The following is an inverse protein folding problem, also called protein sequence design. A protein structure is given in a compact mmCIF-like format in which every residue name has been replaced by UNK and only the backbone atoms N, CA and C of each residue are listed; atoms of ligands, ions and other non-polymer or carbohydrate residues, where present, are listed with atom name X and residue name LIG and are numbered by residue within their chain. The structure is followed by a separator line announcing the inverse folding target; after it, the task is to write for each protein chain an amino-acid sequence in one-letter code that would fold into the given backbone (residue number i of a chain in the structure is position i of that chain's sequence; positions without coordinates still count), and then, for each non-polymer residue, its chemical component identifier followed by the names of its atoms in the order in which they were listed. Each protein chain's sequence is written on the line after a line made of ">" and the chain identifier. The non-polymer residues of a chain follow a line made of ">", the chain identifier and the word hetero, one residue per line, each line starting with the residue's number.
data_IF_706691754486
#
_entry.id   IF_706691754486
#
_cell.length_a   1.000
_cell.length_b   1.000
_cell.length_c   1.000
_cell.angle_alpha   90.00
_cell.angle_beta   90.00
_cell.angle_gamma   90.00
#
_symmetry.space_group_name_H-M   'P 1'
#
loop_
_entity.id
_entity.type
_entity.pdbx_description
1 polymer ?
#
# COMPACT_ATOMS: atom_id res chain seq x y z
N UNK A 1 -27.49 49.24 -33.17
CA UNK A 1 -26.56 50.36 -33.24
C UNK A 1 -25.54 49.54 -32.27
N UNK A 2 -24.50 49.52 -32.25
CA UNK A 2 -23.46 48.91 -32.25
C UNK A 2 -23.30 48.03 -30.76
N UNK A 3 -23.07 47.07 -31.10
CA UNK A 3 -22.24 45.72 -30.39
C UNK A 3 -21.17 45.74 -30.02
N UNK A 4 -20.68 45.65 -28.99
CA UNK A 4 -19.17 46.47 -28.44
C UNK A 4 -18.78 44.83 -27.95
N UNK A 5 -18.14 43.73 -29.34
CA UNK A 5 -17.87 42.62 -28.61
C UNK A 5 -16.28 42.68 -28.15
N UNK A 6 -15.89 42.50 -26.10
CA UNK A 6 -14.96 41.96 -25.54
C UNK A 6 -14.11 41.03 -25.66
N UNK A 7 -12.95 41.01 -26.27
CA UNK A 7 -12.54 40.16 -26.59
C UNK A 7 -11.57 39.18 -25.74
N UNK A 8 -11.52 37.99 -25.42
CA UNK A 8 -11.09 37.62 -24.01
C UNK A 8 -9.57 37.12 -24.65
N UNK A 9 -8.40 37.86 -24.55
CA UNK A 9 -6.96 37.55 -24.51
C UNK A 9 -6.61 36.75 -23.57
N UNK A 10 -6.54 34.95 -23.45
CA UNK A 10 -6.24 34.31 -23.15
C UNK A 10 -5.06 34.09 -22.79
N UNK A 11 -4.25 34.59 -21.83
CA UNK A 11 -3.00 34.69 -20.80
C UNK A 11 -2.70 33.51 -20.34
N UNK A 12 -2.77 31.86 -21.29
CA UNK A 12 -2.08 30.79 -21.12
C UNK A 12 -1.02 30.62 -21.07
N UNK A 13 -0.75 30.60 -22.68
CA UNK A 13 0.60 30.12 -23.03
C UNK A 13 1.89 31.05 -23.08
N UNK A 14 1.78 31.86 -22.27
CA UNK A 14 3.18 32.67 -21.10
C UNK A 14 3.36 31.85 -20.17
N UNK A 15 2.54 31.71 -19.13
CA UNK A 15 2.43 30.94 -17.88
C UNK A 15 3.38 29.32 -18.14
N UNK A 16 2.75 28.79 -18.78
CA UNK A 16 3.57 27.44 -19.51
C UNK A 16 4.81 27.36 -19.97
N UNK A 17 5.14 28.41 -20.53
CA UNK A 17 6.43 28.68 -20.83
C UNK A 17 7.46 29.07 -19.88
N UNK A 18 7.29 29.86 -19.14
CA UNK A 18 7.77 30.42 -18.02
C UNK A 18 8.51 29.52 -16.84
N UNK A 19 7.17 28.24 -16.82
CA UNK A 19 7.24 27.38 -15.82
C UNK A 19 7.99 26.56 -16.19
N UNK A 20 7.89 25.88 -17.80
CA UNK A 20 8.96 25.04 -18.71
C UNK A 20 10.36 25.51 -18.39
N UNK A 21 10.36 26.72 -18.65
CA UNK A 21 11.64 26.88 -18.69
C UNK A 21 12.34 27.34 -16.74
N UNK A 22 11.77 27.73 -16.15
CA UNK A 22 11.90 27.42 -14.42
C UNK A 22 12.34 25.45 -14.10
N UNK A 23 11.61 24.98 -14.65
CA UNK A 23 11.62 23.49 -14.59
C UNK A 23 13.20 23.04 -15.66
N UNK A 24 13.51 23.67 -16.48
CA UNK A 24 15.12 23.59 -16.75
C UNK A 24 16.47 24.17 -16.74
N UNK A 25 15.67 24.96 -15.48
CA UNK A 25 16.93 25.88 -15.20
C UNK A 25 17.61 25.25 -13.69
N UNK A 26 16.59 24.38 -13.08
CA UNK A 26 17.65 23.62 -11.78
C UNK A 26 17.55 22.10 -12.21
N UNK A 27 18.93 22.17 -12.64
CA UNK A 27 19.73 20.79 -12.42
C UNK A 27 19.96 19.95 -11.51
N UNK A 28 18.25 18.99 -11.59
CA UNK A 28 18.16 18.14 -10.76
C UNK A 28 19.40 16.87 -11.05
N UNK A 29 20.51 16.71 -9.72
CA UNK A 29 21.78 15.91 -10.06
C UNK A 29 20.78 14.47 -10.29
N UNK A 30 21.12 13.71 -11.37
CA UNK A 30 20.79 12.41 -11.75
C UNK A 30 20.57 11.36 -11.13
N UNK A 31 19.59 10.63 -10.70
CA UNK A 31 19.77 9.95 -9.81
C UNK A 31 21.57 8.49 -10.40
N UNK A 32 22.00 8.47 -9.38
CA UNK A 32 23.38 7.98 -9.41
C UNK A 32 23.46 6.88 -10.13
N UNK A 33 24.58 6.34 -11.08
CA UNK A 33 24.51 5.23 -12.35
C UNK A 33 23.98 4.08 -11.33
N UNK A 34 23.02 2.97 -11.51
CA UNK A 34 22.66 1.99 -10.72
C UNK A 34 21.39 2.48 -9.79
N UNK A 35 20.86 3.28 -9.38
CA UNK A 35 19.74 3.75 -8.84
C UNK A 35 18.56 4.17 -9.40
N UNK A 36 17.33 3.70 -9.18
CA UNK A 36 16.15 3.95 -10.21
C UNK A 36 15.48 5.32 -9.34
N UNK A 37 15.18 6.54 -10.53
CA UNK A 37 14.64 7.25 -10.53
C UNK A 37 13.03 7.59 -9.60
N UNK A 38 12.95 7.71 -8.87
CA UNK A 38 11.51 7.91 -8.06
C UNK A 38 10.76 9.28 -8.39
N UNK A 39 9.11 9.09 -9.09
CA UNK A 39 7.92 9.52 -8.68
C UNK A 39 6.77 9.38 -7.63
N UNK A 40 7.15 9.85 -6.43
CA UNK A 40 6.26 9.59 -5.55
C UNK A 40 4.72 10.61 -6.17
N UNK A 41 3.67 9.66 -6.27
CA UNK A 41 2.44 9.99 -6.69
C UNK A 41 1.32 10.28 -5.28
N UNK A 42 1.19 10.64 -4.99
CA UNK A 42 0.03 11.49 -3.59
C UNK A 42 1.15 11.03 -2.15
N UNK A 43 1.60 11.99 -2.24
CA UNK A 43 2.73 12.19 -0.86
C UNK A 43 1.54 12.09 0.39
N UNK A 44 0.52 12.63 0.20
CA UNK A 44 -0.39 12.69 1.66
C UNK A 44 0.21 13.47 2.56
N UNK A 45 -0.55 13.87 3.47
CA UNK A 45 0.02 14.40 4.61
C UNK A 45 1.10 14.02 5.56
N UNK A 46 2.24 15.05 6.31
CA UNK A 46 3.01 14.91 6.69
C UNK A 46 2.88 14.08 7.92
N UNK A 47 3.50 13.27 8.55
CA UNK A 47 2.82 12.09 9.70
C UNK A 47 1.44 11.54 9.84
N UNK A 48 0.75 11.18 8.42
CA UNK A 48 -0.61 10.74 8.65
C UNK A 48 -0.48 9.77 6.98
N UNK A 49 -0.07 10.27 5.95
CA UNK A 49 0.46 9.79 4.55
C UNK A 49 1.00 8.63 4.12
N UNK A 50 0.78 7.69 3.93
CA UNK A 50 2.19 6.96 3.15
C UNK A 50 2.69 6.74 2.61
N UNK A 51 2.58 7.89 1.50
CA UNK A 51 3.39 8.28 1.01
C UNK A 51 4.48 9.13 1.19
N UNK A 52 4.16 10.17 2.08
CA UNK A 52 4.95 10.91 3.35
C UNK A 52 6.00 10.06 3.56
N UNK A 53 5.82 8.82 4.23
CA UNK A 53 6.55 7.89 4.85
C UNK A 53 7.57 7.06 3.65
N UNK A 54 6.84 6.74 2.57
CA UNK A 54 7.94 6.48 2.00
C UNK A 54 8.48 7.40 1.34
N UNK A 55 8.55 8.83 1.26
CA UNK A 55 9.00 9.91 1.02
C UNK A 55 10.06 10.01 2.61
N UNK A 56 9.91 10.20 3.09
CA UNK A 56 10.62 9.93 4.41
C UNK A 56 12.00 9.17 4.67
N UNK A 57 11.53 7.95 4.11
CA UNK A 57 12.64 7.03 4.15
C UNK A 57 13.69 6.72 3.04
N UNK A 58 12.97 7.34 1.72
CA UNK A 58 13.89 7.69 0.39
C UNK A 58 14.65 9.02 1.01
N UNK A 59 14.15 9.86 1.71
CA UNK A 59 15.29 11.22 1.59
C UNK A 59 15.96 10.65 2.59
N UNK A 60 16.04 10.13 3.69
CA UNK A 60 16.93 9.90 4.81
C UNK A 60 18.23 8.56 4.53
N UNK A 61 17.76 8.48 2.74
CA UNK A 61 18.85 7.13 2.49
C UNK A 61 19.02 5.96 2.75
N UNK A 62 17.75 5.54 3.63
CA UNK A 62 17.32 4.04 3.63
C UNK A 62 17.27 3.14 2.34
N UNK A 63 16.70 3.56 1.68
CA UNK A 63 16.63 2.51 0.32
C UNK A 63 17.56 3.26 -0.71
N UNK A 64 18.91 2.60 -0.81
CA UNK A 64 20.06 3.37 -1.25
C UNK A 64 20.13 2.36 -2.62
N UNK A 65 18.85 1.93 -3.67
CA UNK A 65 18.83 1.83 -4.86
C UNK A 65 17.66 2.80 -5.63
N UNK A 66 16.63 3.63 -4.75
CA UNK A 66 16.13 4.72 -4.98
C UNK A 66 16.60 5.95 -4.77
N UNK A 67 16.10 6.73 -5.94
CA UNK A 67 16.31 8.15 -5.33
C UNK A 67 14.93 9.12 -5.65
N UNK A 68 14.91 9.42 -5.29
CA UNK A 68 13.11 10.48 -4.59
C UNK A 68 13.43 11.73 -5.58
N UNK A 69 13.37 11.92 -7.13
CA UNK A 69 13.61 13.26 -7.46
C UNK A 69 12.33 14.08 -7.89
N UNK A 70 10.90 13.08 -7.80
CA UNK A 70 9.50 13.88 -7.96
C UNK A 70 8.69 13.56 -6.79
N UNK A 71 7.76 14.58 -6.40
CA UNK A 71 6.89 14.53 -5.45
C UNK A 71 5.37 15.10 -6.58
N UNK A 72 4.25 14.11 -7.23
CA UNK A 72 3.64 14.76 -8.03
C UNK A 72 2.32 14.54 -6.43
N UNK A 73 2.07 15.70 -6.00
CA UNK A 73 0.95 16.04 -4.98
C UNK A 73 -0.26 17.14 -5.47
N UNK A 74 -1.27 16.68 -6.31
CA UNK A 74 -2.11 17.61 -6.90
C UNK A 74 -3.21 18.49 -5.47
N UNK A 75 -3.65 17.35 -4.71
CA UNK A 75 -4.32 18.12 -3.57
C UNK A 75 -3.45 19.20 -2.79
N UNK A 76 -2.67 18.89 -2.27
CA UNK A 76 -2.06 20.10 -1.17
C UNK A 76 -1.54 20.88 -2.05
N UNK A 77 -0.59 20.56 -3.07
CA UNK A 77 0.14 21.93 -4.12
C UNK A 77 -1.24 22.57 -4.70
N UNK A 78 -2.93 22.10 -4.70
CA UNK A 78 -3.86 22.60 -5.19
C UNK A 78 -4.74 22.90 -5.11
N UNK A 79 -6.09 22.20 -4.53
CA UNK A 79 -7.33 22.75 -4.25
C UNK A 79 -7.26 22.58 -2.73
N UNK A 80 -6.52 21.49 -1.85
CA UNK A 80 -6.47 21.98 -0.31
C UNK A 80 -5.24 22.47 -0.07
N UNK A 81 -4.34 23.25 -0.59
CA UNK A 81 -3.45 23.76 -0.50
C UNK A 81 -3.49 25.36 1.24
N UNK A 82 -4.79 25.44 1.29
CA UNK A 82 -5.22 26.51 2.57
C UNK A 82 -5.56 25.69 3.58
N UNK A 83 -5.91 24.41 3.27
CA UNK A 83 -6.65 23.62 4.79
C UNK A 83 -5.17 23.43 5.59
N UNK A 84 -5.64 22.97 6.89
CA UNK A 84 -4.13 22.57 7.98
C UNK A 84 -3.48 21.69 7.50
N UNK A 85 -3.89 20.64 6.79
CA UNK A 85 -3.00 19.33 6.12
C UNK A 85 -2.27 20.21 5.19
N UNK A 86 -2.57 20.87 4.37
CA UNK A 86 -2.05 21.71 2.80
C UNK A 86 -0.48 22.83 3.66
N UNK A 87 -1.01 23.79 4.90
CA UNK A 87 -0.24 24.28 5.44
C UNK A 87 0.84 23.25 6.02
N UNK A 88 0.73 22.28 6.37
CA UNK A 88 1.53 21.13 7.30
C UNK A 88 2.43 20.67 6.34
N UNK A 89 2.52 20.43 5.05
CA UNK A 89 2.76 19.87 3.90
C UNK A 89 3.30 20.57 3.06
N UNK A 90 2.68 21.97 3.51
CA UNK A 90 4.27 23.13 2.33
C UNK A 90 5.29 23.65 3.51
N UNK A 91 4.90 22.95 5.03
CA UNK A 91 5.66 23.54 5.95
C UNK A 91 7.07 22.62 5.80
N UNK A 92 6.37 21.31 5.65
CA UNK A 92 7.61 20.19 4.97
C UNK A 92 8.19 20.01 3.95
N UNK A 93 7.48 20.41 2.77
CA UNK A 93 8.25 20.78 1.25
C UNK A 93 8.82 21.75 1.58
N UNK A 94 9.19 22.76 1.82
CA UNK A 94 10.02 23.93 2.38
C UNK A 94 11.19 23.25 2.90
N UNK A 95 11.02 22.37 4.11
CA UNK A 95 12.20 21.83 4.53
C UNK A 95 12.79 21.15 4.05
N UNK A 96 12.41 20.20 2.89
CA UNK A 96 13.01 18.66 1.89
C UNK A 96 13.37 19.61 0.72
N UNK A 97 12.61 20.36 0.38
CA UNK A 97 12.81 20.55 -1.45
C UNK A 97 13.88 20.82 -1.38
N UNK A 98 15.10 21.77 -1.35
CA UNK A 98 15.82 22.32 -1.40
C UNK A 98 17.17 21.73 -0.90
N UNK A 99 17.10 21.04 0.24
CA UNK A 99 18.42 20.06 0.63
C UNK A 99 18.14 19.01 0.18
N UNK A 100 17.24 18.06 -0.27
CA UNK A 100 16.99 16.46 -0.80
C UNK A 100 16.73 16.62 -2.41
N UNK A 101 16.95 18.11 -2.71
CA UNK A 101 16.62 18.58 -4.41
C UNK A 101 15.50 17.73 -4.87
N UNK A 102 14.51 17.75 -4.09
CA UNK A 102 13.26 17.11 -4.90
C UNK A 102 12.49 17.97 -5.48
N UNK A 103 11.53 18.04 -6.99
CA UNK A 103 10.90 18.69 -7.76
C UNK A 103 9.65 18.70 -7.00
N UNK A 104 8.51 19.45 -6.88
CA UNK A 104 7.47 19.17 -6.41
C UNK A 104 6.17 19.34 -7.56
N UNK A 105 5.27 19.05 -8.35
CA UNK A 105 4.43 19.37 -8.62
C UNK A 105 3.16 18.48 -9.06
N UNK A 106 2.17 19.21 -9.50
CA UNK A 106 0.58 18.93 -9.22
C UNK A 106 0.63 17.90 -10.10
N UNK A 107 1.25 17.41 -11.45
CA UNK A 107 0.88 16.90 -12.53
C UNK A 107 1.87 15.84 -12.87
N UNK A 108 2.14 14.96 -13.17
CA UNK A 108 3.01 13.75 -14.19
C UNK A 108 3.25 14.38 -15.15
N UNK A 109 2.08 15.34 -16.00
CA UNK A 109 2.54 15.63 -17.15
C UNK A 109 3.39 16.70 -17.15
N UNK A 110 3.71 17.03 -16.06
CA UNK A 110 4.80 18.18 -16.14
C UNK A 110 6.09 18.31 -15.65
N UNK A 111 6.01 16.19 -15.69
CA UNK A 111 7.53 15.94 -15.50
C UNK A 111 8.63 16.08 -16.84
N UNK A 112 10.30 15.79 -16.20
CA UNK A 112 10.76 16.00 -17.75
C UNK A 112 10.95 14.15 -18.16
N UNK A 113 10.77 14.06 -19.44
CA UNK A 113 11.35 12.72 -19.52
C UNK A 113 12.48 12.02 -18.83
N UNK A 114 12.19 10.88 -18.66
CA UNK A 114 13.27 9.94 -17.54
C UNK A 114 14.78 9.88 -18.45
N UNK A 115 15.44 10.25 -17.15
CA UNK A 115 17.00 10.11 -17.79
C UNK A 115 17.71 8.60 -17.58
N UNK A 116 17.17 8.31 -16.06
CA UNK A 116 17.40 6.99 -15.98
C UNK A 116 16.33 6.30 -15.66
N UNK A 117 16.32 4.97 -15.63
CA UNK A 117 14.94 3.91 -15.40
C UNK A 117 14.17 4.29 -14.26
N UNK A 118 12.64 4.85 -14.63
CA UNK A 118 11.95 5.97 -13.84
C UNK A 118 10.57 4.83 -12.70
N UNK A 119 10.54 4.93 -12.01
CA UNK A 119 9.37 3.94 -10.98
C UNK A 119 8.54 5.13 -10.29
N UNK A 120 7.02 4.58 -10.94
CA UNK A 120 6.08 5.44 -10.25
C UNK A 120 5.81 4.87 -8.99
N UNK A 121 5.98 5.31 -8.00
CA UNK A 121 5.28 5.06 -6.45
C UNK A 121 3.91 5.45 -6.18
N UNK A 122 2.81 5.01 -6.87
CA UNK A 122 1.34 5.66 -6.55
C UNK A 122 1.15 4.98 -5.41
N UNK A 123 0.87 6.07 -4.07
CA UNK A 123 0.45 5.66 -3.02
C UNK A 123 -1.10 6.89 -2.64
N UNK A 124 -1.49 7.64 -3.99
CA UNK A 124 -2.74 7.86 -3.75
C UNK A 124 -4.09 7.62 -3.51
N UNK A 125 -5.21 7.78 -3.73
CA UNK A 125 -6.27 7.51 -3.54
C UNK A 125 -6.32 6.25 -4.36
N UNK A 126 -7.28 4.98 -3.75
CA UNK A 126 -7.14 3.83 -4.64
C UNK A 126 -8.43 4.22 -5.83
N UNK A 127 -9.15 5.64 -5.64
CA UNK A 127 -9.89 5.31 -6.66
C UNK A 127 -9.34 6.61 -7.70
N UNK A 128 -8.16 6.59 -7.61
CA UNK A 128 -7.23 7.33 -8.71
C UNK A 128 -6.89 6.59 -9.48
N UNK A 129 -6.07 5.34 -8.53
CA UNK A 129 -4.98 4.80 -9.23
C UNK A 129 -5.04 4.37 -10.81
N UNK A 130 -6.51 3.86 -11.29
CA UNK A 130 -6.64 3.70 -12.69
C UNK A 130 -6.04 4.93 -13.74
N UNK A 131 -6.07 6.08 -12.92
CA UNK A 131 -5.78 7.49 -13.69
C UNK A 131 -4.57 7.58 -13.81
N UNK A 132 -4.02 7.56 -12.92
CA UNK A 132 -2.14 7.58 -11.98
C UNK A 132 -1.72 6.57 -12.55
N UNK A 133 -1.73 5.22 -12.81
CA UNK A 133 -1.24 4.17 -13.94
C UNK A 133 -1.19 4.77 -15.45
N UNK A 134 -2.31 5.06 -15.54
CA UNK A 134 -1.47 5.47 -17.11
C UNK A 134 -1.17 6.78 -17.65
N UNK A 135 -1.45 7.71 -16.49
CA UNK A 135 -0.46 8.85 -16.77
C UNK A 135 1.28 8.37 -16.38
N UNK A 136 1.26 7.48 -15.64
CA UNK A 136 2.41 7.36 -15.13
C UNK A 136 3.37 6.29 -16.45
N UNK A 137 2.44 5.42 -16.92
CA UNK A 137 2.87 4.46 -18.32
C UNK A 137 3.46 6.14 -19.55
N UNK A 138 2.24 6.88 -19.77
CA UNK A 138 2.71 8.10 -20.44
C UNK A 138 3.55 9.16 -20.08
N UNK A 139 4.19 9.02 -18.79
CA UNK A 139 5.31 9.55 -18.08
C UNK A 139 6.32 9.25 -18.31
N UNK A 140 6.48 8.00 -19.37
CA UNK A 140 7.71 7.01 -19.17
C UNK A 140 8.50 6.17 -18.49
N UNK A 141 7.51 6.11 -17.46
CA UNK A 141 7.79 4.68 -15.83
C UNK A 141 7.79 3.50 -16.78
N UNK A 142 9.15 2.91 -16.58
CA UNK A 142 9.47 1.18 -16.85
C UNK A 142 9.27 0.36 -15.05
N UNK A 143 8.53 0.84 -14.20
CA UNK A 143 7.89 -0.10 -13.02
C UNK A 143 7.19 0.72 -12.47
N UNK A 144 6.03 0.28 -11.94
CA UNK A 144 4.79 1.21 -10.94
C UNK A 144 5.13 0.57 -9.60
N UNK A 145 5.65 1.07 -8.80
CA UNK A 145 5.15 0.26 -7.18
C UNK A 145 4.01 1.07 -6.86
N UNK A 146 2.41 -0.35 -6.62
CA UNK A 146 1.52 0.31 -6.95
C UNK A 146 0.69 -0.10 -4.93
N UNK A 147 0.36 1.24 -4.37
CA UNK A 147 -0.32 0.92 -3.21
C UNK A 147 -1.39 -0.26 -3.37
N UNK A 148 -1.36 -1.12 -2.10
CA UNK A 148 -2.77 -1.94 -2.14
C UNK A 148 -3.96 -0.47 -1.56
N UNK A 149 -5.23 -1.33 -1.86
CA UNK A 149 -6.02 -2.98 -2.62
C UNK A 149 -5.45 -2.95 -4.18
N UNK A 150 -4.82 -1.62 -4.98
CA UNK A 150 -4.69 -1.07 -6.33
C UNK A 150 -5.62 -0.51 -7.06
N UNK A 151 -6.90 -0.91 -6.77
CA UNK A 151 -8.14 -0.26 -7.51
C UNK A 151 -9.60 -0.69 -6.63
N UNK A 152 -10.24 -0.04 -6.62
CA UNK A 152 -11.79 -0.20 -5.83
C UNK A 152 -12.35 -1.07 -6.34
N UNK A 153 -12.29 -2.00 -7.22
CA UNK A 153 -12.96 -2.93 -8.13
C UNK A 153 -12.08 -3.97 -8.75
N UNK A 154 -12.48 -5.18 -8.77
CA UNK A 154 -11.32 -6.41 -9.31
C UNK A 154 -11.54 -5.83 -11.21
N UNK A 155 -12.52 -5.52 -11.78
CA UNK A 155 -12.50 -5.14 -12.67
C UNK A 155 -11.46 -4.06 -13.19
N UNK A 156 -11.56 -3.09 -12.26
CA UNK A 156 -10.75 -2.06 -12.65
C UNK A 156 -9.15 -2.50 -12.53
N UNK A 157 -9.02 -3.20 -11.74
CA UNK A 157 -7.81 -3.76 -11.25
C UNK A 157 -6.88 -4.73 -12.47
N UNK A 158 -7.89 -5.49 -13.03
CA UNK A 158 -7.81 -6.22 -14.66
C UNK A 158 -7.34 -5.16 -15.21
N UNK A 159 -8.06 -4.51 -15.67
CA UNK A 159 -8.13 -3.27 -16.63
C UNK A 159 -6.50 -2.69 -16.64
N UNK A 160 -6.37 -2.39 -15.45
CA UNK A 160 -4.83 -2.08 -15.16
C UNK A 160 -4.16 -2.77 -15.62
N UNK A 161 -3.89 -4.31 -14.96
CA UNK A 161 -3.01 -5.37 -14.90
C UNK A 161 -2.83 -5.40 -16.43
N UNK A 162 -4.06 -5.39 -17.83
CA UNK A 162 -3.69 -5.39 -18.85
C UNK A 162 -2.71 -4.35 -19.95
N UNK A 163 -3.44 -3.09 -19.45
CA UNK A 163 -2.90 -1.96 -19.86
C UNK A 163 -1.31 -1.94 -19.48
N UNK A 164 -0.65 -1.47 -18.14
CA UNK A 164 0.03 -2.52 -17.95
C UNK A 164 1.27 -3.26 -18.62
N UNK A 165 0.62 -4.87 -18.73
CA UNK A 165 1.30 -5.61 -19.73
C UNK A 165 1.27 -4.95 -21.79
N UNK A 166 0.17 -4.20 -21.78
CA UNK A 166 0.13 -4.14 -22.99
C UNK A 166 1.43 -2.87 -23.61
N UNK A 167 1.48 -1.94 -22.37
CA UNK A 167 2.81 -0.68 -22.54
C UNK A 167 4.08 -1.76 -22.19
N UNK A 168 4.03 -2.85 -22.23
CA UNK A 168 5.28 -3.47 -21.40
C UNK A 168 6.12 -2.69 -20.25
N UNK A 169 5.03 -2.68 -19.07
CA UNK A 169 5.47 -1.93 -17.66
C UNK A 169 4.89 -2.77 -16.81
N UNK A 170 5.94 -3.07 -15.44
CA UNK A 170 5.78 -4.40 -14.60
C UNK A 170 5.20 -3.53 -13.95
N UNK A 171 4.41 -4.19 -12.79
CA UNK A 171 3.56 -3.51 -11.83
C UNK A 171 3.47 -4.23 -10.44
N UNK A 172 4.35 -3.95 -9.69
CA UNK A 172 4.56 -4.51 -8.13
C UNK A 172 3.77 -3.73 -7.26
N UNK A 173 3.50 -4.39 -6.11
CA UNK A 173 2.04 -3.94 -4.95
C UNK A 173 3.34 -3.90 -4.14
N UNK A 174 2.27 -2.79 -3.53
CA UNK A 174 2.64 -2.19 -1.83
C UNK A 174 2.44 -3.59 -0.65
N UNK A 175 2.52 -4.94 -1.07
CA UNK A 175 1.61 -5.69 -0.07
C UNK A 175 3.24 -6.39 0.47
N UNK A 176 3.43 -5.55 1.81
CA UNK A 176 5.17 -5.38 2.33
C UNK A 176 4.69 -6.67 3.03
N UNK A 177 4.05 -7.14 3.97
CA UNK A 177 3.85 -8.58 4.81
C UNK A 177 4.59 -9.49 3.82
N UNK A 178 4.55 -9.55 2.27
CA UNK A 178 4.83 -10.62 1.36
C UNK A 178 6.91 -10.68 1.79
N UNK A 179 7.12 -9.34 2.48
CA UNK A 179 8.73 -9.81 2.54
C UNK A 179 9.18 -9.59 4.03
N UNK A 180 8.22 -10.04 4.77
CA UNK A 180 8.20 -9.57 6.23
C UNK A 180 9.10 -10.80 6.64
N UNK A 181 9.58 -10.26 7.88
CA UNK A 181 10.60 -11.39 8.47
C UNK A 181 9.80 -12.44 8.85
N UNK A 182 8.60 -11.73 9.67
CA UNK A 182 7.57 -13.32 10.51
C UNK A 182 7.11 -14.13 9.65
N UNK A 183 6.74 -13.54 8.48
CA UNK A 183 5.99 -14.46 7.37
C UNK A 183 7.16 -15.25 6.57
N UNK A 184 8.39 -15.20 6.44
CA UNK A 184 9.98 -15.52 5.68
C UNK A 184 10.20 -17.10 6.79
N UNK A 185 10.21 -16.29 8.19
CA UNK A 185 10.74 -16.94 9.13
C UNK A 185 9.81 -18.39 9.68
N UNK A 186 7.76 -17.97 9.52
CA UNK A 186 6.92 -18.84 9.57
C UNK A 186 7.21 -19.82 9.05
N UNK A 187 7.35 -19.78 7.37
CA UNK A 187 7.31 -20.32 6.15
C UNK A 187 8.06 -21.32 6.21
N UNK A 188 9.28 -20.75 6.70
CA UNK A 188 10.83 -21.51 6.58
C UNK A 188 10.55 -22.85 7.54
N UNK A 189 10.06 -22.19 9.09
CA UNK A 189 9.31 -23.10 9.71
C UNK A 189 8.65 -24.05 9.07
N UNK A 190 7.46 -23.79 8.91
CA UNK A 190 6.46 -24.86 8.00
C UNK A 190 6.77 -26.14 7.16
N UNK A 191 7.72 -25.74 5.92
CA UNK A 191 8.27 -25.92 5.30
C UNK A 191 9.29 -27.53 6.03
N UNK A 192 10.00 -27.59 7.00
CA UNK A 192 10.59 -28.33 7.95
C UNK A 192 9.54 -29.29 9.07
N UNK A 193 7.78 -29.38 8.38
CA UNK A 193 7.12 -29.78 9.56
C UNK A 193 5.83 -30.40 8.00
N UNK A 194 5.76 -31.25 7.35
CA UNK A 194 5.13 -32.02 6.79
C UNK A 194 3.39 -31.70 7.30
N UNK A 195 2.73 -31.40 6.95
CA UNK A 195 0.75 -31.67 7.09
C UNK A 195 0.91 -30.57 8.36
N UNK A 196 1.92 -29.75 8.25
CA UNK A 196 1.65 -28.17 9.45
C UNK A 196 0.56 -27.50 8.63
N UNK A 197 -0.18 -27.01 9.70
CA UNK A 197 -0.99 -25.86 9.25
C UNK A 197 -0.43 -24.53 10.16
N UNK A 198 -0.92 -23.12 9.17
CA UNK A 198 -0.02 -21.78 9.06
C UNK A 198 -1.58 -21.02 9.67
N UNK A 199 -1.29 -20.20 10.20
CA UNK A 199 -2.31 -19.04 10.94
C UNK A 199 -1.50 -17.54 11.01
N UNK A 200 -1.85 -16.57 10.27
CA UNK A 200 -1.48 -15.43 10.09
C UNK A 200 -2.37 -14.38 10.94
N UNK A 201 -1.61 -13.92 11.69
CA UNK A 201 -2.58 -12.97 12.63
C UNK A 201 -2.28 -11.83 12.73
N UNK A 202 -3.14 -10.47 12.49
CA UNK A 202 -3.11 -9.40 11.80
C UNK A 202 -4.14 -8.61 13.37
N UNK A 203 -3.52 -7.82 14.14
CA UNK A 203 -4.14 -6.99 15.00
C UNK A 203 -4.35 -5.66 14.60
N UNK A 204 -5.35 -4.51 15.08
CA UNK A 204 -5.34 -3.14 14.89
C UNK A 204 -5.35 -2.99 16.23
N UNK A 205 -5.40 -1.63 17.08
CA UNK A 205 -5.24 -1.20 18.18
C UNK A 205 -6.28 -0.43 18.71
N UNK A 206 -7.86 -0.15 17.66
CA UNK A 206 -8.51 0.24 17.74
C UNK A 206 -9.29 0.28 19.46
N UNK A 207 -10.08 1.52 19.88
CA UNK A 207 -11.11 1.06 20.69
C UNK A 207 -12.27 0.37 21.03
N UNK A 208 -12.55 -0.78 21.39
CA UNK A 208 -13.67 -1.94 21.29
C UNK A 208 -15.03 -1.08 21.71
N UNK A 209 -15.32 0.37 21.29
CA UNK A 209 -16.47 0.94 21.34
C UNK A 209 -17.44 1.13 20.38
N UNK A 210 -18.74 1.29 20.16
CA UNK A 210 -19.63 1.59 19.10
C UNK A 210 -18.82 2.56 18.28
N UNK A 211 -18.20 3.72 18.73
CA UNK A 211 -18.25 5.00 18.33
C UNK A 211 -16.97 4.64 17.49
N UNK A 212 -15.81 4.21 18.03
CA UNK A 212 -15.00 3.75 17.19
C UNK A 212 -14.51 2.61 15.93
N UNK A 213 -15.51 2.08 16.31
CA UNK A 213 -15.70 1.18 15.41
C UNK A 213 -16.87 1.54 14.00
N UNK A 214 -17.71 2.23 14.62
CA UNK A 214 -18.14 3.02 14.02
C UNK A 214 -17.70 4.08 12.69
N UNK A 215 -16.65 4.80 13.47
CA UNK A 215 -15.89 5.47 12.53
C UNK A 215 -14.91 4.54 11.58
N UNK A 216 -14.31 3.25 11.85
CA UNK A 216 -13.22 2.65 11.14
C UNK A 216 -14.25 1.92 9.89
N UNK A 217 -15.39 1.49 10.47
CA UNK A 217 -16.06 0.71 9.41
C UNK A 217 -16.89 1.92 8.23
N UNK A 218 -17.02 3.02 8.52
CA UNK A 218 -17.44 3.95 7.40
C UNK A 218 -16.36 4.79 6.75
N UNK A 219 -14.76 4.70 7.06
CA UNK A 219 -14.18 4.87 7.05
C UNK A 219 -13.27 3.68 5.88
N UNK A 220 -13.53 2.74 6.39
CA UNK A 220 -13.00 0.92 5.49
C UNK A 220 -13.99 0.74 5.02
N UNK A 221 -15.03 1.44 4.19
CA UNK A 221 -16.46 0.64 3.90
C UNK A 221 -16.03 -0.31 2.87
N UNK A 222 -14.86 -0.21 2.16
CA UNK A 222 -14.94 -1.79 1.64
C UNK A 222 -14.87 -3.41 2.52
N UNK A 223 -14.60 -2.77 3.74
CA UNK A 223 -14.95 -4.26 4.56
C UNK A 223 -13.40 -4.61 5.30
N UNK A 224 -13.59 -5.10 6.09
CA UNK A 224 -12.09 -5.73 6.92
C UNK A 224 -11.26 -6.56 5.49
N UNK A 225 -12.02 -7.18 4.98
CA UNK A 225 -11.08 -8.33 3.87
C UNK A 225 -10.44 -7.56 3.02
N UNK A 226 -11.08 -6.52 2.48
CA UNK A 226 -10.10 -5.37 0.98
C UNK A 226 -9.67 -4.50 1.81
N UNK A 227 -9.45 -4.44 3.37
CA UNK A 227 -8.97 -3.33 4.34
C UNK A 227 -7.77 -3.19 4.89
N UNK A 228 -7.96 -4.57 5.90
CA UNK A 228 -7.20 -4.52 7.32
C UNK A 228 -6.53 -5.98 6.67
N UNK A 229 -7.02 -7.00 6.65
CA UNK A 229 -6.97 -8.48 6.00
C UNK A 229 -6.18 -8.56 4.66
N UNK A 230 -6.06 -7.47 3.98
CA UNK A 230 -5.87 -8.12 2.45
C UNK A 230 -4.41 -8.07 2.37
N UNK A 231 -3.53 -8.03 3.28
CA UNK A 231 -2.16 -8.06 3.28
C UNK A 231 -1.83 -9.66 3.50
N UNK A 232 -3.22 -10.28 4.53
CA UNK A 232 -2.80 -11.98 4.95
C UNK A 232 -3.76 -12.82 3.54
N UNK A 233 -4.37 -12.18 3.06
CA UNK A 233 -5.14 -12.55 1.90
C UNK A 233 -3.86 -12.40 0.81
N UNK A 234 -3.40 -11.78 0.65
CA UNK A 234 -2.12 -11.73 -0.20
C UNK A 234 -0.98 -12.80 -0.29
N UNK A 235 -0.73 -12.88 1.00
CA UNK A 235 0.14 -14.08 1.44
C UNK A 235 -0.85 -15.49 1.23
N UNK A 236 -1.53 -15.60 0.85
CA UNK A 236 -2.46 -16.92 1.19
C UNK A 236 -2.42 -17.00 -0.63
N UNK A 237 -2.56 -16.81 -1.61
CA UNK A 237 -2.15 -16.17 -3.32
C UNK A 237 -1.09 -16.06 -3.24
N UNK A 238 0.36 -15.17 -2.87
CA UNK A 238 1.15 -15.58 -3.33
C UNK A 238 2.01 -16.72 -2.90
N UNK A 239 1.88 -17.54 -1.86
CA UNK A 239 2.33 -18.70 -1.30
C UNK A 239 1.72 -19.81 -0.86
N UNK A 240 0.04 -19.72 -0.98
CA UNK A 240 -0.11 -21.10 -0.06
C UNK A 240 -1.08 -21.43 -1.22
N UNK A 241 -1.37 -20.93 -2.73
CA UNK A 241 -2.43 -21.36 -3.87
C UNK A 241 -3.36 -21.05 -3.55
N UNK A 242 -3.84 -20.18 -2.97
CA UNK A 242 -5.20 -19.81 -3.09
C UNK A 242 -5.58 -19.08 -3.89
N UNK A 243 -6.64 -19.39 -4.68
CA UNK A 243 -7.16 -19.15 -6.00
C UNK A 243 -8.80 -18.69 -5.57
N UNK A 244 -9.25 -18.35 -6.02
CA UNK A 244 -11.41 -18.78 -6.47
C UNK A 244 -11.51 -19.94 -6.64
N UNK A 245 -10.52 -20.30 -7.85
CA UNK A 245 -10.71 -21.69 -8.38
C UNK A 245 -10.13 -22.96 -8.01
N UNK A 246 -9.13 -22.33 -6.99
CA UNK A 246 -8.63 -23.76 -6.10
C UNK A 246 -9.16 -23.84 -4.51
N UNK A 247 -10.17 -22.89 -4.06
CA UNK A 247 -10.29 -22.97 -2.87
C UNK A 247 -11.34 -24.61 -2.62
N UNK A 248 -11.93 -25.54 -1.87
CA UNK A 248 -11.99 -26.23 -1.59
C UNK A 248 -13.40 -26.05 -1.01
N UNK A 249 -12.73 -25.34 0.40
CA UNK A 249 -13.65 -25.06 1.63
C UNK A 249 -12.89 -23.81 2.58
N UNK A 250 -14.24 -23.40 2.98
CA UNK A 250 -13.74 -22.10 3.85
C UNK A 250 -14.61 -22.08 4.93
N UNK A 251 -13.97 -22.36 6.46
CA UNK A 251 -14.91 -22.48 7.52
C UNK A 251 -14.75 -21.24 8.36
N UNK A 252 -15.29 -20.59 8.82
CA UNK A 252 -15.24 -19.65 9.95
C UNK A 252 -15.04 -20.05 11.12
N UNK A 253 -14.04 -19.52 12.05
CA UNK A 253 -14.21 -20.01 13.67
C UNK A 253 -15.25 -18.80 14.42
N UNK A 254 -16.45 -19.46 14.75
CA UNK A 254 -17.29 -18.99 15.29
C UNK A 254 -17.14 -18.77 16.61
N UNK A 255 -16.27 -19.03 17.35
CA UNK A 255 -15.66 -19.01 18.70
C UNK A 255 -15.13 -17.50 18.95
N UNK A 256 -13.88 -17.46 17.88
CA UNK A 256 -13.31 -16.38 17.79
C UNK A 256 -14.47 -14.85 17.34
N UNK A 257 -14.75 -15.40 15.69
CA UNK A 257 -15.31 -14.50 14.76
C UNK A 257 -16.53 -13.52 16.03
N UNK A 258 -16.82 -12.46 14.96
CA UNK A 258 -18.00 -11.49 15.77
C UNK A 258 -17.70 -10.50 14.49
N UNK A 259 -19.36 -10.31 13.90
CA UNK A 259 -19.49 -8.97 13.02
C UNK A 259 -20.68 -8.24 13.63
N UNK A 260 -20.38 -6.98 12.74
CA UNK A 260 -21.16 -5.61 13.93
C UNK A 260 -22.31 -4.88 12.85
N UNK A 261 -23.30 -4.25 12.97
CA UNK A 261 -24.02 -3.63 12.33
C UNK A 261 -23.92 -2.08 13.43
N UNK A 262 -23.16 -0.78 13.31
CA UNK A 262 -22.90 -0.03 13.82
C UNK A 262 -22.92 1.27 13.11
N UNK A 263 -23.41 2.17 13.23
CA UNK A 263 -23.35 3.71 12.87
C UNK A 263 -22.57 4.35 12.82
N UNK A 264 -21.59 4.63 11.56
CA UNK A 264 -20.50 5.88 11.02
C UNK A 264 -20.80 7.27 11.50
N UNK A 265 -20.15 8.16 11.49
CA UNK A 265 -20.21 9.99 11.89
C UNK A 265 -21.03 10.19 10.89
N UNK A 266 -21.23 9.56 9.64
CA UNK A 266 -22.52 10.14 9.25
C UNK A 266 -23.77 9.56 9.10
N UNK A 267 -23.97 9.08 10.19
CA UNK A 267 -25.53 8.51 10.58
C UNK A 267 -26.08 7.50 9.87
N UNK A 268 -25.06 7.01 8.22
CA UNK A 268 -25.21 5.61 8.26
C UNK A 268 -24.90 4.87 8.49
N UNK A 269 -25.44 3.22 8.54
CA UNK A 269 -25.32 1.89 9.10
C UNK A 269 -24.59 1.48 8.15
N UNK A 270 -22.91 1.21 9.10
CA UNK A 270 -22.23 -0.16 8.22
C UNK A 270 -22.35 -1.14 8.82
N UNK A 271 -21.29 -2.46 8.26
CA UNK A 271 -22.00 -4.11 8.80
C UNK A 271 -20.39 -4.16 8.45
N UNK A 272 -19.89 -4.42 9.24
CA UNK A 272 -18.19 -5.40 9.00
C UNK A 272 -18.22 -6.13 9.99
N UNK A 273 -17.08 -6.92 9.82
CA UNK A 273 -16.21 -7.76 10.88
C UNK A 273 -15.70 -7.24 12.21
N UNK A 274 -15.78 -7.19 13.01
CA UNK A 274 -15.06 -6.48 14.41
C UNK A 274 -13.83 -7.32 15.02
N UNK A 275 -13.92 -8.70 14.21
CA UNK A 275 -13.13 -9.86 14.22
C UNK A 275 -13.21 -10.77 13.24
N UNK A 276 -12.19 -11.43 12.53
CA UNK A 276 -12.84 -12.79 12.03
C UNK A 276 -11.57 -13.43 12.11
N UNK A 277 -11.84 -14.84 11.85
CA UNK A 277 -10.61 -15.87 11.86
C UNK A 277 -11.36 -17.33 11.14
N UNK A 278 -10.90 -17.58 9.71
CA UNK A 278 -11.48 -18.75 9.38
C UNK A 278 -10.08 -19.33 8.67
N UNK A 279 -10.00 -20.67 8.43
CA UNK A 279 -9.48 -21.78 7.70
C UNK A 279 -9.94 -21.58 6.29
N UNK A 280 -8.96 -21.26 5.61
CA UNK A 280 -9.25 -21.96 3.63
C UNK A 280 -8.67 -23.59 3.70
N UNK A 281 -9.06 -23.90 3.13
CA UNK A 281 -8.59 -25.56 2.36
C UNK A 281 -8.71 -25.62 1.16
N UNK A 282 -7.53 -26.04 0.51
CA UNK A 282 -7.59 -25.34 -1.29
C UNK A 282 -7.42 -26.63 -1.88
N UNK A 283 -8.19 -27.11 -3.24
CA UNK A 283 -7.89 -28.16 -4.04
C UNK A 283 -6.53 -29.10 -4.15
N UNK A 284 -5.82 -28.55 -3.87
CA UNK A 284 -4.27 -28.93 -3.48
C UNK A 284 -3.97 -29.02 -2.43
N UNK A 285 -4.56 -29.53 -1.61
CA UNK A 285 -3.89 -29.85 -0.21
C UNK A 285 -3.70 -29.37 0.93
N UNK A 286 -3.77 -27.71 0.65
CA UNK A 286 -3.03 -26.84 1.76
C UNK A 286 -4.28 -26.48 2.46
N UNK A 287 -3.58 -26.00 3.85
CA UNK A 287 -4.81 -25.83 4.57
C UNK A 287 -4.16 -24.48 5.28
N UNK A 288 -4.48 -23.29 5.74
CA UNK A 288 -4.38 -22.43 6.20
C UNK A 288 -5.00 -21.51 6.41
N UNK A 289 -4.91 -20.36 8.09
CA UNK A 289 -5.66 -19.44 8.75
C UNK A 289 -5.30 -18.13 8.47
N UNK A 290 -6.42 -17.59 8.62
CA UNK A 290 -6.37 -16.09 8.82
C UNK A 290 -7.25 -15.74 10.18
N UNK A 291 -6.63 -14.98 11.12
CA UNK A 291 -7.28 -14.20 12.04
C UNK A 291 -6.42 -12.69 11.64
N UNK A 292 -7.74 -11.49 11.65
CA UNK A 292 -8.18 -10.44 12.14
C UNK A 292 -8.37 -10.13 13.35
N UNK A 293 -8.19 -8.92 13.79
CA UNK A 293 -9.13 -8.16 14.70
C UNK A 293 -8.86 -7.03 14.64
N UNK A 294 -9.65 -6.38 14.91
CA UNK A 294 -9.52 -4.50 15.12
C UNK A 294 -9.02 -4.39 16.14
N UNK A 295 -9.44 -4.73 17.38
CA UNK A 295 -9.43 -3.97 18.61
C UNK A 295 -8.51 -5.03 19.37
N UNK A 296 -7.70 -6.22 18.69
CA UNK A 296 -6.44 -6.95 19.32
C UNK A 296 -5.38 -6.68 19.76
N UNK A 297 -4.74 -4.94 19.53
CA UNK A 297 -3.23 -4.82 19.63
C UNK A 297 -2.97 -4.47 18.66
N UNK A 298 -1.33 -4.12 19.18
CA UNK A 298 -0.48 -3.87 18.12
C UNK A 298 0.03 -5.18 17.49
N UNK A 299 0.16 -5.97 18.02
CA UNK A 299 1.19 -7.16 17.13
C UNK A 299 0.87 -7.94 16.82
N UNK A 300 1.36 -8.10 15.13
CA UNK A 300 0.58 -9.15 14.33
C UNK A 300 1.85 -10.49 14.33
N UNK A 301 1.39 -11.38 14.30
CA UNK A 301 2.19 -13.09 14.72
C UNK A 301 1.52 -13.65 13.72
N UNK A 302 2.53 -14.75 13.18
CA UNK A 302 2.50 -16.10 12.47
C UNK A 302 2.67 -17.57 13.54
N UNK A 303 1.83 -18.65 13.41
CA UNK A 303 2.28 -19.98 13.72
C UNK A 303 2.00 -20.34 13.23
N UNK A 304 2.84 -21.62 13.66
CA UNK A 304 2.49 -23.14 12.82
C UNK A 304 2.65 -24.05 13.59
N UNK A 305 0.89 -24.86 13.55
CA UNK A 305 0.67 -26.06 14.13
C UNK A 305 0.90 -26.88 13.33
N UNK A 306 0.95 -28.39 14.59
CA UNK A 306 0.89 -29.69 13.84
C UNK A 306 -0.69 -29.87 13.11
N UNK A 307 -0.52 -30.48 11.91
CA UNK A 307 -1.48 -30.35 11.51
C UNK A 307 -2.86 -31.64 11.97
N UNK A 308 -2.30 -32.59 12.69
CA UNK A 308 -2.47 -33.89 13.15
C UNK A 308 -3.42 -33.38 15.06
N UNK A 309 -2.69 -32.20 15.67
CA UNK A 309 -3.05 -32.25 16.88
C UNK A 309 -3.49 -30.95 17.74
N UNK A 310 -3.15 -29.81 17.05
CA UNK A 310 -3.26 -28.41 16.37
C UNK A 310 -2.60 -27.65 17.36
N UNK A 311 -1.11 -28.78 18.02
CA UNK A 311 -0.39 -28.01 18.90
C UNK A 311 0.58 -27.35 17.83
N UNK A 312 0.60 -26.13 18.87
CA UNK A 312 1.52 -24.67 18.54
C UNK A 312 2.96 -25.05 18.38
N UNK A 313 3.78 -25.28 17.61
CA UNK A 313 4.91 -25.93 16.70
C UNK A 313 5.85 -24.45 16.99
N UNK A 314 5.53 -23.19 16.49
CA UNK A 314 6.32 -21.99 16.60
C UNK A 314 4.86 -21.45 16.27
N UNK A 315 5.91 -19.91 16.71
CA UNK A 315 4.78 -18.18 16.62
C UNK A 315 6.23 -17.42 16.49
N UNK A 316 5.87 -16.57 15.68
CA UNK A 316 7.00 -15.50 15.27
C UNK A 316 6.24 -14.09 15.36
N UNK A 317 6.44 -13.14 15.88
CA UNK A 317 5.83 -11.76 16.26
C UNK A 317 6.71 -10.85 15.13
N UNK A 318 5.92 -9.86 14.44
CA UNK A 318 5.93 -8.63 14.16
C UNK A 318 5.30 -7.29 15.07
N UNK A 319 6.61 -6.59 15.25
CA UNK A 319 8.15 -6.12 15.15
C UNK A 319 8.47 -7.24 16.42
N UNK A 320 9.84 -8.32 15.88
CA UNK A 320 10.27 -9.32 17.05
C UNK A 320 11.15 -8.23 17.81
N UNK A 321 11.60 -8.92 19.11
CA UNK A 321 12.72 -8.39 19.77
C UNK A 321 13.85 -7.69 19.44
N UNK A 322 14.23 -7.98 18.15
CA UNK A 322 15.89 -7.19 17.51
C UNK A 322 15.19 -6.01 16.51
N UNK A 323 13.97 -5.54 16.00
CA UNK A 323 13.26 -4.83 15.99
C UNK A 323 13.09 -3.56 16.62
N UNK A 324 12.71 -3.99 18.16
CA UNK A 324 11.52 -2.97 19.10
C UNK A 324 12.36 -2.04 18.88
N UNK A 325 13.85 -2.14 19.57
CA UNK A 325 15.11 -0.71 19.94
C UNK A 325 15.02 0.09 18.44
N UNK A 326 15.15 -0.39 17.10
CA UNK A 326 14.68 0.34 16.04
C UNK A 326 13.25 0.96 15.81
N UNK A 327 12.33 0.57 16.18
CA UNK A 327 10.87 0.84 16.27
C UNK A 327 10.61 2.04 16.99
N UNK A 328 11.37 1.73 18.42
CA UNK A 328 10.86 2.60 19.23
C UNK A 328 12.00 4.22 19.25
N UNK A 329 13.17 3.95 18.45
CA UNK A 329 14.28 4.82 18.08
C UNK A 329 13.16 5.92 17.01
N UNK A 330 13.07 5.39 15.89
CA UNK A 330 11.32 6.08 15.19
C UNK A 330 10.37 6.88 15.50
N UNK A 331 9.96 6.11 16.65
CA UNK A 331 8.83 6.65 17.25
C UNK A 331 9.54 7.63 17.98
N UNK A 332 10.85 8.04 18.26
CA UNK A 332 11.06 8.92 19.41
C UNK A 332 11.49 9.87 18.01
N UNK A 333 11.93 9.87 17.41
CA UNK A 333 12.35 10.14 16.11
C UNK A 333 10.68 11.51 15.58
N UNK A 334 9.90 10.50 15.45
CA UNK A 334 8.70 11.61 14.66
C UNK A 334 7.66 10.71 15.50
N UNK A 335 7.04 11.41 16.52
CA UNK A 335 6.22 11.12 17.98
C UNK A 335 4.77 11.42 16.91
N UNK A 336 4.68 12.51 15.92
CA UNK A 336 3.55 12.86 15.61
C UNK A 336 2.80 11.92 14.38
N UNK A 337 3.63 11.01 14.35
CA UNK A 337 3.32 9.87 13.10
C UNK A 337 2.46 8.83 13.47
N UNK A 338 2.11 8.04 12.48
CA UNK A 338 1.01 6.81 12.62
C UNK A 338 2.28 5.80 13.56
N UNK A 339 2.17 5.03 14.32
CA UNK A 339 3.34 4.36 14.67
C UNK A 339 3.13 2.94 14.25
N UNK A 340 2.30 2.46 13.09
CA UNK A 340 1.94 1.24 12.38
C UNK A 340 3.43 1.45 11.34
N UNK A 341 3.52 2.91 11.34
CA UNK A 341 4.91 3.14 10.06
C UNK A 341 5.79 2.53 10.47
N UNK A 342 6.30 2.43 11.79
CA UNK A 342 7.91 2.05 12.28
C UNK A 342 7.62 0.75 12.40
N UNK A 343 6.54 -0.26 13.12
CA UNK A 343 6.52 -1.40 13.21
C UNK A 343 6.86 -2.21 11.92
N UNK A 344 6.66 -1.48 10.34
CA UNK A 344 6.79 -2.39 9.45
C UNK A 344 7.92 -1.74 8.27
N UNK A 345 8.51 -0.86 9.30
CA UNK A 345 9.52 0.38 8.39
C UNK A 345 10.58 -0.68 7.55
N UNK A 346 11.04 -1.68 7.93
CA UNK A 346 11.65 -2.85 7.66
C UNK A 346 11.26 -3.42 6.36
N UNK A 347 10.46 -3.60 6.15
CA UNK A 347 9.13 -3.92 5.20
C UNK A 347 9.58 -3.21 4.19
N UNK A 348 8.49 -2.14 4.20
CA UNK A 348 8.42 -0.99 3.14
C UNK A 348 9.82 -0.53 2.47
N UNK A 349 10.88 -0.61 3.14
CA UNK A 349 12.19 -0.50 2.46
C UNK A 349 12.50 -1.58 1.95
N UNK A 350 12.50 -2.60 2.35
CA UNK A 350 12.59 -3.68 1.59
C UNK A 350 11.85 -3.96 0.14
N UNK A 351 10.63 -3.76 0.32
CA UNK A 351 9.58 -3.78 -1.05
C UNK A 351 9.89 -2.83 -2.09
N UNK A 352 10.45 -1.32 -1.60
CA UNK A 352 10.91 0.08 -2.17
C UNK A 352 12.51 -0.74 -2.62
N UNK A 353 13.60 -1.36 -2.31
CA UNK A 353 14.41 -2.08 -2.65
C UNK A 353 14.39 -2.46 -3.70
N UNK A 354 13.88 -3.67 -3.50
CA UNK A 354 13.83 -4.71 -4.82
C UNK A 354 12.61 -4.20 -5.65
N UNK A 355 11.84 -3.63 -5.69
CA UNK A 355 11.19 -2.50 -6.78
C UNK A 355 12.34 -1.65 -7.60
N UNK A 356 13.05 -0.52 -7.00
CA UNK A 356 14.30 0.09 -6.97
C UNK A 356 15.21 -0.78 -8.06
N UNK A 357 15.87 -1.63 -7.48
CA UNK A 357 16.57 -2.78 -8.23
C UNK A 357 16.36 -3.38 -9.49
N UNK A 358 14.55 -3.84 -9.64
CA UNK A 358 13.91 -4.60 -10.58
C UNK A 358 13.84 -3.47 -11.34
N UNK A 359 13.59 -2.61 -11.64
CA UNK A 359 13.58 -0.86 -12.46
C UNK A 359 14.88 -0.51 -12.96
N UNK A 360 16.22 -0.37 -12.47
CA UNK A 360 17.55 0.00 -12.81
C UNK A 360 18.26 -1.35 -13.55
N UNK A 361 18.47 -2.44 -13.03
CA UNK A 361 18.97 -3.39 -13.13
C UNK A 361 18.45 -4.32 -14.10
N UNK A 362 17.09 -4.96 -13.57
CA UNK A 362 16.51 -6.27 -13.92
C UNK A 362 16.58 -7.23 -12.96
N UNK A 363 16.88 -6.93 -11.53
CA UNK A 363 17.22 -7.57 -10.47
C UNK A 363 15.60 -8.22 -10.19
N UNK A 364 15.61 -9.69 -9.56
CA UNK A 364 14.74 -10.10 -9.54
C UNK A 364 14.13 -9.33 -8.01
N UNK A 365 12.59 -9.40 -8.16
CA UNK A 365 11.99 -9.01 -6.86
C UNK A 365 11.52 -9.86 -6.23
N UNK A 366 12.40 -10.43 -5.64
CA UNK A 366 11.68 -11.48 -4.94
C UNK A 366 11.02 -11.38 -3.59
N UNK A 367 9.95 -11.82 -3.67
CA UNK A 367 8.43 -12.15 -2.63
C UNK A 367 7.49 -10.91 -2.80
N UNK A 368 8.31 -9.84 -3.50
CA UNK A 368 7.16 -9.03 -4.11
C UNK A 368 5.92 -9.17 -4.87
N UNK A 369 4.67 -9.45 -4.36
CA UNK A 369 3.41 -9.63 -5.38
C UNK A 369 3.03 -8.69 -6.38
N UNK A 370 3.21 -9.23 -7.31
CA UNK A 370 2.77 -8.47 -8.71
C UNK A 370 1.20 -7.96 -8.48
N UNK A 371 0.52 -7.24 -9.82
CA UNK A 371 -0.53 -7.30 -10.15
C UNK A 371 -1.65 -8.17 -10.19
N UNK A 372 -0.94 -8.96 -10.73
CA UNK A 372 -1.63 -10.55 -11.33
C UNK A 372 -2.03 -10.88 -9.56
N UNK A 373 -1.52 -11.37 -8.41
CA UNK A 373 -1.31 -11.61 -7.73
C UNK A 373 -2.41 -10.74 -6.51
N UNK A 374 -2.36 -9.32 -6.71
CA UNK A 374 -3.35 -8.24 -6.23
C UNK A 374 -5.09 -8.54 -7.02
N UNK A 375 -5.09 -8.91 -8.41
CA UNK A 375 -5.91 -9.17 -9.44
C UNK A 375 -6.86 -10.37 -8.25
N UNK A 376 -6.10 -11.22 -8.08
CA UNK A 376 -6.82 -12.94 -7.42
C UNK A 376 -6.65 -12.34 -6.02
N UNK A 377 -5.74 -11.79 -5.05
CA UNK A 377 -6.47 -11.46 -3.61
C UNK A 377 -7.66 -10.47 -3.58
N UNK A 378 -7.98 -9.55 -4.59
CA UNK A 378 -9.19 -8.50 -4.53
C UNK A 378 -10.15 -9.82 -4.60
N UNK A 379 -10.19 -10.20 -6.14
CA UNK A 379 -11.42 -11.95 -6.09
C UNK A 379 -11.51 -12.76 -4.86
N UNK A 380 -10.33 -12.86 -4.09
CA UNK A 380 -10.65 -14.09 -2.74
C UNK A 380 -11.09 -13.27 -1.44
N UNK A 381 -10.94 -11.96 -1.61
CA UNK A 381 -12.01 -11.10 -0.25
C UNK A 381 -12.96 -10.52 -1.12
N UNK A 382 -13.78 -10.89 -2.22
CA UNK A 382 -14.78 -10.53 -2.52
C UNK A 382 -15.47 -12.04 -2.45
N UNK A 383 -15.21 -13.37 -3.00
CA UNK A 383 -15.60 -14.10 -2.48
C UNK A 383 -16.22 -14.94 -1.37
N UNK A 384 -15.09 -14.30 -0.23
CA UNK A 384 -14.81 -14.86 1.34
C UNK A 384 -15.73 -14.17 1.84
N UNK A 385 -15.88 -12.33 2.03
CA UNK A 385 -16.75 -11.59 2.75
C UNK A 385 -18.40 -11.99 2.58
N UNK A 386 -19.30 -12.64 1.61
CA UNK A 386 -20.62 -13.40 1.96
C UNK A 386 -20.62 -14.40 2.15
N UNK A 387 -19.58 -15.22 1.93
CA UNK A 387 -19.34 -16.72 2.84
C UNK A 387 -19.67 -16.69 4.35
N UNK A 388 -18.56 -15.60 4.76
CA UNK A 388 -18.40 -15.85 5.88
C UNK A 388 -19.33 -15.18 6.82
N UNK A 389 -19.79 -14.17 6.25
CA UNK A 389 -20.72 -13.39 6.79
C UNK A 389 -22.60 -14.35 7.27
N UNK A 390 -22.23 -15.05 6.32
CA UNK A 390 -23.84 -16.02 5.81
C UNK A 390 -23.51 -17.18 7.13
N UNK A 391 -21.79 -17.81 7.55
CA UNK A 391 -22.07 -18.69 8.58
C UNK A 391 -21.52 -18.18 10.01
N UNK A 392 -21.65 -16.47 9.88
CA UNK A 392 -22.02 -16.35 11.19
C UNK A 392 -23.45 -15.54 11.84
N UNK A 393 -24.15 -15.48 10.81
CA UNK A 393 -25.49 -15.48 11.05
C UNK A 393 -25.99 -16.81 11.71
#
# INVERSE_FOLDING_TARGET
>A
MFSSASAFVTKRPVQNAVRRALLHSTAIAPASKGQAEVVLVGCGMPNRGMGWYHAVQMIEKRCPSASLDFVVEPWFLGGGKDTPGGKDFAAWQKEVEGPANILFTTSLTDLPAPVEPRVALISGRTADNPRLLTESIAGGCKTIYLEKPGAPTVTELEAMAAEAKAAGVEVLMGYNKNVCKYVTKTREFAATVPGSHTTFVSNNAYENTPESLGECFERNAEGMLKNMAIHELALLVSFYDVSVDNIESVTADKEFSSMQTLPGPSGKEFTDFDKIKFTIKTKTGKSVSVAADRCGGTDSYATVQDGSSDEELFRYYMPDEEDKAEVDALMAQYPDAMPYFFTQDKDYITVKERVAKFCADGSEATGVATIDIAVETLKVAEYLTPSLMEQLK
#
